data_IF_992331453193
#
_entry.id   IF_992331453193
#
_cell.length_a   1.000
_cell.length_b   1.000
_cell.length_c   1.000
_cell.angle_alpha   90.00
_cell.angle_beta   90.00
_cell.angle_gamma   90.00
#
_symmetry.space_group_name_H-M   'P 1'
#
loop_
_entity.id
_entity.type
_entity.pdbx_description
1 polymer ?
#
# COMPACT_ATOMS: atom_id res chain seq x y z
N UNK A 1 8.97 -31.58 13.44
CA UNK A 1 8.09 -30.26 13.43
C UNK A 1 8.95 -29.18 12.17
N UNK A 2 8.45 -29.67 10.81
CA UNK A 2 8.48 -28.89 9.56
C UNK A 2 8.22 -27.77 9.78
N UNK A 3 9.09 -26.50 9.84
CA UNK A 3 8.61 -25.21 10.33
C UNK A 3 8.15 -24.77 8.88
N UNK A 4 6.94 -24.17 8.55
CA UNK A 4 6.84 -23.43 7.73
C UNK A 4 7.56 -22.19 7.26
N UNK A 5 8.47 -22.45 6.16
CA UNK A 5 9.00 -21.32 5.14
C UNK A 5 8.21 -20.33 5.04
N UNK A 6 8.07 -19.22 6.23
CA UNK A 6 7.70 -17.91 6.27
C UNK A 6 8.14 -16.89 5.08
N UNK A 7 7.45 -17.17 4.09
CA UNK A 7 7.54 -16.69 2.73
C UNK A 7 7.42 -15.34 2.36
N UNK A 8 7.52 -14.06 3.58
CA UNK A 8 7.30 -12.92 3.97
C UNK A 8 6.53 -12.19 5.09
N UNK A 9 6.26 -11.03 4.95
CA UNK A 9 5.34 -10.68 6.00
C UNK A 9 4.44 -11.17 5.36
N UNK A 10 2.77 -11.14 6.63
CA UNK A 10 1.50 -11.55 6.10
C UNK A 10 0.81 -10.25 6.76
N UNK A 11 -0.13 -9.33 5.93
CA UNK A 11 -0.54 -7.88 6.05
C UNK A 11 -1.87 -8.20 5.21
N UNK A 12 -2.70 -7.35 6.02
CA UNK A 12 -4.29 -6.97 5.40
C UNK A 12 -4.04 -5.12 5.05
N UNK A 13 -4.41 -4.86 3.90
CA UNK A 13 -4.66 -3.76 3.88
C UNK A 13 -5.83 -3.02 3.27
N UNK A 14 -6.49 -2.22 3.76
CA UNK A 14 -7.94 -2.02 3.32
C UNK A 14 -8.03 -0.64 3.32
N UNK A 15 -8.66 0.34 2.80
CA UNK A 15 -8.76 1.54 2.67
C UNK A 15 -10.00 2.01 3.77
N UNK A 16 -9.40 2.65 4.19
CA UNK A 16 -9.97 3.38 5.70
C UNK A 16 -10.29 5.15 5.16
N UNK A 17 -10.14 5.63 4.05
CA UNK A 17 -10.61 7.08 3.64
C UNK A 17 -10.19 7.41 2.56
N UNK A 18 -10.81 8.08 1.80
CA UNK A 18 -10.60 9.20 0.86
C UNK A 18 -11.63 10.31 1.05
N UNK A 19 -10.29 11.57 1.12
CA UNK A 19 -10.79 12.78 1.26
C UNK A 19 -9.97 13.83 0.07
N UNK A 20 -10.87 14.78 -0.27
CA UNK A 20 -10.48 15.72 -1.27
C UNK A 20 -9.18 16.83 -1.05
N UNK A 21 -8.20 16.80 -1.45
CA UNK A 21 -6.81 17.10 -1.18
C UNK A 21 -7.03 18.78 -1.61
N UNK A 22 -6.22 19.29 -1.06
CA UNK A 22 -6.60 21.08 -1.39
C UNK A 22 -5.69 21.29 -2.83
N UNK A 23 -4.74 20.48 -3.21
CA UNK A 23 -4.22 20.32 -4.63
C UNK A 23 -5.92 19.71 -5.64
N UNK A 24 -5.73 20.23 -6.35
CA UNK A 24 -6.60 20.06 -7.69
C UNK A 24 -6.53 18.60 -8.35
N UNK A 25 -7.36 17.57 -8.36
CA UNK A 25 -7.33 16.46 -9.21
C UNK A 25 -6.43 15.09 -8.42
N UNK A 26 -6.26 15.81 -6.84
CA UNK A 26 -5.94 14.77 -5.86
C UNK A 26 -6.39 14.36 -5.04
N UNK A 27 -6.82 13.05 -4.72
CA UNK A 27 -7.24 12.52 -3.18
C UNK A 27 -5.95 12.40 -2.26
N UNK A 28 -6.34 12.60 -0.81
CA UNK A 28 -5.80 12.17 0.20
C UNK A 28 -6.23 11.04 0.54
N UNK A 29 -5.49 9.42 0.41
CA UNK A 29 -6.40 8.41 0.08
C UNK A 29 -5.81 7.65 1.57
N UNK A 30 -6.21 7.19 2.52
CA UNK A 30 -5.61 6.73 3.22
C UNK A 30 -6.17 5.27 3.38
N UNK A 31 -4.92 4.11 3.45
CA UNK A 31 -5.09 2.52 3.83
C UNK A 31 -4.90 2.61 5.30
N UNK A 32 -5.93 1.74 6.17
CA UNK A 32 -5.18 0.50 7.31
C UNK A 32 -4.75 0.04 6.60
N UNK A 33 -3.42 -0.48 7.33
CA UNK A 33 -2.72 -2.03 7.19
C UNK A 33 -2.35 -2.28 8.81
N UNK A 34 -2.36 -3.92 8.46
CA UNK A 34 -2.56 -4.62 9.38
C UNK A 34 -1.40 -5.96 9.39
N UNK A 35 -0.65 -5.70 10.35
CA UNK A 35 0.33 -7.18 10.81
C UNK A 35 -0.39 -8.19 11.42
N UNK A 36 -0.19 -9.08 10.34
CA UNK A 36 -0.88 -10.19 10.65
C UNK A 36 0.11 -11.47 11.28
N UNK A 37 1.05 -10.97 11.25
CA UNK A 37 2.55 -12.03 11.54
C UNK A 37 2.85 -11.54 13.13
N UNK A 38 3.44 -12.63 13.99
CA UNK A 38 3.97 -12.39 15.58
C UNK A 38 5.35 -11.69 15.32
N UNK A 39 5.98 -11.23 14.21
CA UNK A 39 7.19 -10.31 14.06
C UNK A 39 6.73 -8.77 13.62
N UNK A 40 7.28 -8.01 14.29
CA UNK A 40 7.20 -6.53 14.22
C UNK A 40 7.24 -6.55 12.44
N UNK A 41 6.90 -5.18 11.91
CA UNK A 41 7.05 -4.83 10.91
C UNK A 41 7.39 -3.30 10.83
N UNK A 42 7.86 -2.60 9.75
CA UNK A 42 8.62 -1.28 9.58
C UNK A 42 7.70 -1.05 8.29
N UNK A 43 6.96 -0.09 8.40
CA UNK A 43 7.21 0.19 6.73
C UNK A 43 7.53 2.19 6.44
N UNK A 44 8.18 2.24 5.52
CA UNK A 44 9.05 2.90 5.24
C UNK A 44 8.83 4.21 4.34
N UNK A 45 7.67 3.61 3.63
CA UNK A 45 7.08 4.37 2.55
C UNK A 45 6.28 4.05 1.70
N UNK A 46 6.08 4.34 0.11
CA UNK A 46 5.64 3.72 -1.04
C UNK A 46 5.23 4.74 -2.52
N UNK A 47 4.22 4.13 -2.70
CA UNK A 47 4.37 4.72 -4.36
C UNK A 47 2.95 4.17 -4.97
N UNK A 48 2.59 4.45 -5.81
CA UNK A 48 1.26 4.21 -6.71
C UNK A 48 1.97 4.58 -8.32
N UNK A 49 1.74 3.47 -9.04
CA UNK A 49 2.52 3.75 -10.12
C UNK A 49 1.64 4.00 -11.55
N UNK A 50 0.13 3.74 -11.18
CA UNK A 50 -0.94 3.11 -12.49
C UNK A 50 -0.96 5.03 -12.84
N UNK A 51 -1.27 5.17 -14.19
CA UNK A 51 -1.48 5.93 -15.08
C UNK A 51 -2.40 6.96 -14.62
N UNK A 52 -3.79 6.45 -13.89
CA UNK A 52 -4.86 7.16 -13.74
C UNK A 52 -4.93 7.18 -12.01
N UNK A 53 -4.37 6.66 -11.56
CA UNK A 53 -4.28 6.16 -9.73
C UNK A 53 -2.51 6.33 -9.17
N UNK A 54 -2.25 7.50 -9.24
CA UNK A 54 -0.77 7.63 -9.44
C UNK A 54 -0.55 8.72 -8.09
N UNK A 55 0.96 8.21 -7.40
CA UNK A 55 1.76 8.55 -6.35
C UNK A 55 2.66 8.23 -6.82
N UNK A 56 4.13 9.41 -6.91
CA UNK A 56 5.60 9.00 -6.91
C UNK A 56 5.94 8.77 -5.51
N UNK A 57 6.94 8.09 -5.90
CA UNK A 57 7.73 7.32 -4.17
C UNK A 57 7.89 8.90 -3.23
N UNK A 58 7.07 7.89 -2.09
CA UNK A 58 7.57 8.83 -1.05
C UNK A 58 8.05 8.17 0.35
N UNK A 59 8.60 8.34 0.59
CA UNK A 59 9.08 8.04 2.14
C UNK A 59 8.86 8.35 3.14
N UNK A 60 8.56 8.12 4.29
CA UNK A 60 8.00 8.43 5.52
C UNK A 60 9.09 9.27 6.86
N UNK A 61 8.78 10.51 6.94
CA UNK A 61 9.95 10.85 7.71
C UNK A 61 10.55 10.24 9.17
N UNK A 62 9.51 9.02 9.51
CA UNK A 62 9.96 8.29 10.81
C UNK A 62 9.19 7.03 10.26
N UNK A 63 10.11 5.88 10.00
CA UNK A 63 9.33 4.26 9.53
C UNK A 63 8.29 4.11 10.42
N UNK A 64 7.01 4.05 9.86
CA UNK A 64 5.40 2.98 11.11
C UNK A 64 6.03 1.72 11.45
N UNK A 65 5.75 2.25 12.35
CA UNK A 65 6.29 0.59 13.41
C UNK A 65 4.71 -0.35 13.83
N UNK A 66 4.33 -1.45 12.75
CA UNK A 66 3.32 -1.96 13.14
C UNK A 66 3.97 -3.10 14.36
N UNK A 67 3.30 -3.61 15.22
CA UNK A 67 3.91 -4.62 16.57
C UNK A 67 3.20 -5.96 15.93
N UNK A 68 3.12 -6.89 16.26
CA UNK A 68 2.91 -7.93 16.13
C UNK A 68 1.28 -8.00 16.46
N UNK A 69 0.79 -8.56 15.44
CA UNK A 69 -0.83 -8.40 15.15
C UNK A 69 -1.35 -6.77 15.56
N UNK A 70 -0.92 -5.83 15.40
CA UNK A 70 -1.10 -4.18 15.03
C UNK A 70 -1.27 -3.85 13.73
N UNK A 71 -1.57 -2.50 13.80
CA UNK A 71 -2.06 -1.95 12.76
C UNK A 71 -1.70 -0.18 12.68
N UNK A 72 -1.40 0.04 11.24
CA UNK A 72 -1.14 1.66 11.05
C UNK A 72 -1.92 2.09 9.99
N UNK A 73 -2.39 3.61 10.20
CA UNK A 73 -2.61 3.93 8.90
C UNK A 73 -1.36 4.44 8.03
N UNK A 74 -1.41 4.09 6.61
CA UNK A 74 -0.46 5.07 5.71
C UNK A 74 -1.26 5.60 4.55
N UNK A 75 -1.19 7.09 4.44
CA UNK A 75 -1.87 8.29 3.81
C UNK A 75 -1.30 8.54 2.76
N UNK A 76 -1.63 8.73 1.67
CA UNK A 76 -1.19 9.28 0.01
C UNK A 76 -1.91 10.07 -0.23
N UNK A 77 -1.12 11.46 -1.05
CA UNK A 77 -1.70 12.30 -1.73
C UNK A 77 -2.02 11.57 -3.40
N UNK A 78 -2.90 11.10 -3.81
CA UNK A 78 -3.06 10.33 -5.40
C UNK A 78 -3.50 11.23 -6.39
N UNK A 79 -2.94 11.22 -7.38
CA UNK A 79 -3.52 12.30 -8.61
C UNK A 79 -4.42 10.63 -9.18
N UNK A 80 -5.77 11.33 -9.32
CA UNK A 80 -6.75 10.42 -9.89
C UNK A 80 -7.15 11.06 -10.95
N UNK A 81 -7.17 10.46 -12.21
CA UNK A 81 -7.63 11.04 -13.70
C UNK A 81 -8.29 9.68 -13.90
N UNK A 82 -9.42 9.59 -13.32
CA UNK A 82 -10.51 8.40 -13.78
C UNK A 82 -11.61 9.20 -14.02
N UNK A 83 -11.82 8.73 -14.98
CA UNK A 83 -13.67 9.62 -15.11
C UNK A 83 -14.34 8.67 -13.98
N UNK A 84 -15.72 9.65 -13.56
CA UNK A 84 -16.66 9.31 -12.64
C UNK A 84 -17.55 7.76 -13.34
N UNK A 85 -17.91 6.43 -12.22
CA UNK A 85 -18.04 5.48 -12.36
C UNK A 85 -17.02 4.56 -13.29
N UNK A 86 -15.92 5.01 -13.72
CA UNK A 86 -15.00 4.08 -14.30
C UNK A 86 -14.30 3.58 -13.04
N UNK A 87 -13.50 2.23 -13.43
CA UNK A 87 -12.92 1.57 -12.94
C UNK A 87 -11.41 1.21 -13.42
N UNK A 88 -10.26 1.44 -12.34
CA UNK A 88 -8.94 0.90 -12.95
C UNK A 88 -8.85 0.14 -12.29
N UNK A 89 -8.57 -1.10 -12.93
CA UNK A 89 -7.81 -2.66 -12.76
C UNK A 89 -6.69 -2.56 -12.57
N UNK A 90 -6.53 -3.79 -11.86
CA UNK A 90 -4.51 -3.71 -11.53
C UNK A 90 -3.84 -2.71 -11.30
N UNK A 91 -4.46 -1.47 -10.42
CA UNK A 91 -3.74 -0.67 -9.46
C UNK A 91 -2.85 -1.42 -8.84
N UNK A 92 -1.74 -0.49 -8.08
CA UNK A 92 -1.03 -0.89 -7.77
C UNK A 92 -0.45 0.10 -6.12
N UNK A 93 -0.69 -0.42 -4.70
CA UNK A 93 -0.21 0.21 -4.25
C UNK A 93 1.21 -0.55 -3.64
N UNK A 94 2.35 0.12 -3.80
CA UNK A 94 3.80 -0.51 -3.38
C UNK A 94 3.89 -0.03 -1.80
N UNK A 95 4.06 -0.87 -1.17
CA UNK A 95 4.88 -0.25 0.36
C UNK A 95 6.36 -0.81 0.31
N UNK A 96 7.07 -0.09 0.84
CA UNK A 96 8.78 -0.36 1.30
C UNK A 96 8.57 -1.10 2.39
N UNK A 97 8.85 -2.11 2.92
CA UNK A 97 8.81 -2.49 4.32
C UNK A 97 9.86 -3.36 4.91
N UNK A 98 10.60 -3.44 6.13
CA UNK A 98 11.48 -4.32 7.14
C UNK A 98 10.68 -5.18 8.08
N UNK A 99 11.06 -6.45 7.37
CA UNK A 99 10.42 -7.03 8.19
C UNK A 99 11.34 -8.49 8.75
N UNK A 100 11.61 -8.86 10.04
CA UNK A 100 12.49 -10.09 10.09
C UNK A 100 13.74 -9.67 10.08
N UNK A 101 14.43 -7.86 10.14
CA UNK A 101 15.67 -6.94 9.28
C UNK A 101 15.76 -7.60 8.19
N UNK A 102 15.11 -7.77 7.71
CA UNK A 102 15.26 -8.15 6.04
C UNK A 102 14.47 -6.99 5.56
N UNK A 103 14.68 -6.83 4.23
CA UNK A 103 13.65 -5.28 3.63
C UNK A 103 13.12 -6.38 2.39
N UNK A 104 11.72 -5.87 2.17
CA UNK A 104 10.89 -6.25 1.30
C UNK A 104 10.00 -5.15 0.50
N UNK A 105 9.29 -5.55 -0.46
CA UNK A 105 8.44 -4.83 -1.30
C UNK A 105 6.84 -5.60 -1.62
N UNK A 106 6.73 -5.04 -0.95
CA UNK A 106 4.49 -5.57 -0.50
C UNK A 106 3.81 -4.95 -1.68
N UNK A 107 3.49 -6.01 -3.03
CA UNK A 107 2.47 -5.15 -3.26
C UNK A 107 1.32 -5.71 -3.69
N UNK A 108 0.55 -4.68 -2.69
CA UNK A 108 -0.91 -4.77 -2.89
C UNK A 108 -1.79 -3.92 -4.26
N UNK A 109 -2.83 -5.30 -4.84
CA UNK A 109 -3.06 -5.19 -6.21
C UNK A 109 -4.85 -4.59 -5.99
N UNK A 110 -4.86 -3.74 -6.36
CA UNK A 110 -6.45 -2.74 -6.40
C UNK A 110 -6.86 -2.91 -7.54
N UNK A 111 -8.44 -3.01 -7.29
CA UNK A 111 -9.20 -2.23 -7.64
C UNK A 111 -9.78 -1.50 -7.88
N UNK A 112 -10.07 -0.03 -8.41
CA UNK A 112 -10.16 0.82 -8.05
C UNK A 112 -11.26 1.71 -8.63
N UNK A 113 -12.90 1.67 -7.98
CA UNK A 113 -13.58 2.63 -8.80
C UNK A 113 -13.75 3.80 -8.32
N UNK A 114 -14.02 5.02 -9.59
CA UNK A 114 -14.31 6.13 -9.25
C UNK A 114 -15.64 6.34 -9.22
N UNK A 115 -16.15 7.08 -8.09
CA UNK A 115 -17.77 7.52 -7.73
C UNK A 115 -18.08 8.60 -8.46
N UNK A 116 -19.26 9.25 -8.69
CA UNK A 116 -19.76 10.22 -9.35
C UNK A 116 -19.18 11.63 -8.77
N UNK A 117 -18.81 11.67 -7.89
CA UNK A 117 -17.57 12.79 -7.66
C UNK A 117 -16.31 12.66 -7.86
N UNK A 118 -15.78 11.18 -8.34
CA UNK A 118 -14.16 11.17 -8.44
C UNK A 118 -13.96 10.32 -7.88
N UNK A 119 -14.09 10.10 -6.54
CA UNK A 119 -13.47 9.83 -5.15
C UNK A 119 -13.33 8.39 -5.77
N UNK A 120 -11.82 8.23 -5.33
CA UNK A 120 -11.53 6.72 -5.44
C UNK A 120 -12.09 6.08 -4.45
N UNK A 121 -12.42 4.73 -4.74
CA UNK A 121 -13.14 3.45 -3.79
C UNK A 121 -12.13 2.21 -4.03
N UNK A 122 -11.07 2.17 -3.23
CA UNK A 122 -10.41 0.87 -3.64
C UNK A 122 -10.73 -0.34 -3.02
N UNK A 123 -10.08 -1.61 -3.48
CA UNK A 123 -10.75 -2.78 -3.07
C UNK A 123 -9.28 -3.72 -3.10
N UNK A 124 -8.82 -4.12 -2.44
CA UNK A 124 -7.59 -5.52 -2.07
C UNK A 124 -7.94 -6.51 -2.94
N UNK A 125 -7.69 -6.52 -4.10
CA UNK A 125 -7.91 -8.24 -4.79
C UNK A 125 -6.21 -8.86 -3.74
N UNK A 126 -5.66 -8.69 -4.22
CA UNK A 126 -3.93 -9.62 -3.66
C UNK A 126 -2.95 -8.70 -3.36
N UNK A 127 -2.45 -9.88 -2.66
CA UNK A 127 -1.11 -8.89 -1.42
C UNK A 127 0.26 -10.08 -2.38
N UNK A 128 1.16 -9.59 -2.65
CA UNK A 128 2.13 -10.31 -3.13
C UNK A 128 3.46 -9.51 -2.04
N UNK A 129 4.78 -10.11 -1.98
CA UNK A 129 5.46 -10.06 -1.40
C UNK A 129 7.45 -10.61 -2.61
N UNK A 130 8.08 -9.57 -2.17
CA UNK A 130 8.96 -9.82 -2.98
C UNK A 130 10.26 -8.89 -1.81
N UNK A 131 11.34 -10.36 -1.83
CA UNK A 131 12.67 -10.14 -0.69
C UNK A 131 13.08 -9.26 -1.55
N UNK A 132 13.61 -7.93 -0.99
CA UNK A 132 14.67 -6.86 -1.59
C UNK A 132 16.31 -7.48 -1.45
N UNK A 133 16.36 -8.50 -2.19
CA UNK A 133 18.27 -9.32 -2.23
C UNK A 133 18.49 -8.30 -2.67
N UNK A 134 19.97 -8.47 -1.93
CA UNK A 134 21.49 -7.81 -2.76
C UNK A 134 21.72 -8.54 -4.12
N UNK A 135 21.22 -7.70 -5.12
CA UNK A 135 21.76 -7.72 -6.37
C UNK A 135 23.28 -6.63 -6.27
N UNK A 136 24.42 -7.87 -5.64
CA UNK A 136 25.34 -8.00 -6.33
C UNK A 136 26.08 -7.12 -7.62
N UNK A 137 26.22 -6.32 -7.51
CA UNK A 137 26.76 -5.74 -9.20
C UNK A 137 28.31 -6.07 -8.82
#
# INVERSE_FOLDING_TARGET
MQGEKHLGPKLRVEQASADRSPTRGRWDVVWRVENLDEKPLRIFGGRLPHSQFRCEEREFPRALELPPKGGAEVEFSVACDGAPGSTVENAFLILRVQWSEEPWRVFVRLRVLFDEQGRPESATEAITKHEIGFSVR
#
